data_IF_503249721973
#
_entry.id   IF_503249721973
#
_cell.length_a   1.000
_cell.length_b   1.000
_cell.length_c   1.000
_cell.angle_alpha   90.00
_cell.angle_beta   90.00
_cell.angle_gamma   90.00
#
_symmetry.space_group_name_H-M   'P 1'
#
loop_
_entity.id
_entity.type
_entity.pdbx_description
1 polymer ?
#
# COMPACT_ATOMS: atom_id res chain seq x y z
N UNK A 1 32.68 -18.61 -37.10
CA UNK A 1 31.49 -19.16 -35.95
C UNK A 1 31.16 -17.76 -35.19
N UNK A 2 31.61 -16.84 -35.60
CA UNK A 2 31.75 -15.39 -34.52
C UNK A 2 30.11 -14.82 -34.50
N UNK A 3 29.74 -15.00 -35.19
CA UNK A 3 28.55 -13.96 -34.87
C UNK A 3 27.46 -14.69 -34.26
N UNK A 4 27.51 -15.80 -33.97
CA UNK A 4 26.58 -16.14 -32.77
C UNK A 4 27.22 -15.79 -31.66
N UNK A 5 27.77 -16.12 -31.23
CA UNK A 5 28.75 -15.45 -29.87
C UNK A 5 28.70 -13.66 -29.53
N UNK A 6 28.74 -13.27 -30.81
CA UNK A 6 28.45 -12.07 -30.41
C UNK A 6 26.62 -11.53 -30.08
N UNK A 7 25.68 -12.18 -30.89
CA UNK A 7 24.76 -11.89 -30.98
C UNK A 7 23.85 -12.31 -29.42
N UNK A 8 24.59 -13.44 -29.00
CA UNK A 8 23.99 -13.96 -27.46
C UNK A 8 24.68 -12.99 -26.10
N UNK A 9 26.35 -12.00 -26.45
CA UNK A 9 26.55 -11.21 -25.46
C UNK A 9 25.10 -10.44 -25.82
N UNK A 10 25.04 -9.76 -27.32
CA UNK A 10 23.90 -8.82 -27.23
C UNK A 10 22.57 -8.77 -26.75
N UNK A 11 22.11 -10.34 -26.23
CA UNK A 11 21.07 -10.48 -26.26
C UNK A 11 21.13 -10.60 -24.79
N UNK A 12 22.74 -10.67 -23.65
CA UNK A 12 22.54 -11.17 -22.27
C UNK A 12 22.57 -9.88 -22.19
N UNK A 13 23.22 -8.30 -22.60
CA UNK A 13 23.06 -7.38 -22.59
C UNK A 13 22.00 -6.14 -22.20
N UNK A 14 21.18 -6.61 -23.09
CA UNK A 14 19.43 -6.10 -23.32
C UNK A 14 18.71 -6.91 -22.03
N UNK A 15 18.67 -8.42 -21.57
CA UNK A 15 17.97 -8.65 -20.27
C UNK A 15 19.05 -7.78 -19.00
N UNK A 16 20.09 -7.82 -18.93
CA UNK A 16 20.30 -6.88 -17.70
C UNK A 16 20.05 -5.58 -17.93
N UNK A 17 19.75 -4.86 -18.83
CA UNK A 17 19.82 -3.57 -19.12
C UNK A 17 18.07 -3.15 -18.49
N UNK A 18 17.26 -4.35 -19.19
CA UNK A 18 15.86 -4.46 -18.84
C UNK A 18 15.83 -4.89 -17.32
N UNK A 19 16.06 -5.31 -16.76
CA UNK A 19 16.02 -5.93 -15.64
C UNK A 19 16.44 -4.09 -14.13
N UNK A 20 17.87 -4.23 -15.01
CA UNK A 20 18.10 -2.72 -14.28
C UNK A 20 16.56 -1.48 -14.40
N UNK A 21 16.32 -1.65 -15.19
CA UNK A 21 15.04 -0.50 -15.30
C UNK A 21 14.21 -0.85 -14.82
N UNK A 22 13.40 -2.21 -14.62
CA UNK A 22 12.65 -2.42 -13.91
C UNK A 22 12.83 -2.42 -12.38
N UNK A 23 14.32 -2.74 -12.12
CA UNK A 23 14.52 -2.28 -10.81
C UNK A 23 14.51 -1.16 -9.97
N UNK A 24 15.17 -0.13 -10.88
CA UNK A 24 14.40 1.56 -11.12
C UNK A 24 12.82 2.06 -11.21
N UNK A 25 11.81 1.13 -11.24
CA UNK A 25 10.69 0.97 -12.16
C UNK A 25 10.30 1.01 -10.38
N UNK A 26 10.42 -0.23 -9.84
CA UNK A 26 9.77 -0.59 -8.57
C UNK A 26 10.18 0.06 -7.36
N UNK A 27 11.49 0.56 -7.52
CA UNK A 27 12.00 1.50 -6.54
C UNK A 27 11.76 3.12 -6.33
N UNK A 28 11.15 3.47 -7.23
CA UNK A 28 10.15 4.77 -7.30
C UNK A 28 8.69 4.68 -7.20
N UNK A 29 8.37 3.60 -7.64
CA UNK A 29 6.63 3.49 -6.69
C UNK A 29 7.08 3.04 -5.37
N UNK A 30 8.21 2.65 -4.82
CA UNK A 30 8.39 2.37 -3.17
C UNK A 30 8.06 3.63 -2.44
N UNK A 31 9.03 4.42 -3.36
CA UNK A 31 9.41 5.76 -3.24
C UNK A 31 7.86 6.91 -3.11
N UNK A 32 7.23 6.45 -3.92
CA UNK A 32 6.14 7.17 -4.20
C UNK A 32 5.17 6.58 -3.13
N UNK A 33 5.05 5.38 -2.55
CA UNK A 33 4.28 4.89 -1.75
C UNK A 33 4.59 5.51 -0.14
N UNK A 34 5.98 5.32 -0.12
CA UNK A 34 6.29 5.84 1.17
C UNK A 34 5.62 7.66 1.26
N UNK A 35 6.31 8.32 0.27
CA UNK A 35 5.89 9.97 0.47
C UNK A 35 4.13 9.71 0.65
N UNK A 36 3.53 8.62 0.10
CA UNK A 36 1.59 8.82 0.63
C UNK A 36 1.55 8.35 2.05
N UNK A 37 2.09 7.16 2.39
CA UNK A 37 2.22 6.92 4.04
C UNK A 37 2.26 7.89 4.70
N UNK A 38 3.60 8.60 4.37
CA UNK A 38 3.86 9.88 5.16
C UNK A 38 2.82 10.95 5.43
N UNK A 39 2.42 10.82 4.14
CA UNK A 39 0.86 11.90 4.07
C UNK A 39 -0.18 11.76 4.93
N UNK A 40 -0.49 10.34 5.33
CA UNK A 40 -1.51 9.88 5.86
C UNK A 40 -1.63 9.47 7.36
N UNK A 41 -0.06 9.63 7.33
CA UNK A 41 0.34 9.92 8.95
C UNK A 41 0.39 8.30 9.10
N UNK A 42 0.27 7.30 8.34
CA UNK A 42 0.43 5.87 8.36
C UNK A 42 1.99 5.23 8.56
N UNK A 43 2.44 4.67 9.04
CA UNK A 43 3.79 3.58 9.25
C UNK A 43 3.65 2.06 8.74
N UNK A 44 3.72 1.73 7.70
CA UNK A 44 4.18 0.59 7.35
C UNK A 44 4.75 -0.02 7.81
N UNK A 45 4.45 -1.43 8.33
CA UNK A 45 5.62 -1.94 8.93
C UNK A 45 6.00 -3.62 8.33
N UNK A 46 5.73 -4.06 7.48
CA UNK A 46 5.59 -5.21 6.48
C UNK A 46 4.58 -5.62 5.62
N UNK A 47 4.62 -5.78 4.25
CA UNK A 47 3.48 -6.08 3.72
C UNK A 47 4.04 -7.01 2.49
N UNK A 48 3.43 -8.10 1.93
CA UNK A 48 3.29 -8.92 0.60
C UNK A 48 2.51 -8.39 -0.14
N UNK A 49 1.73 -7.63 -0.18
CA UNK A 49 0.67 -7.16 -1.08
C UNK A 49 1.51 -6.40 -2.10
N UNK A 50 1.37 -6.29 -3.52
CA UNK A 50 1.80 -5.22 -4.05
C UNK A 50 1.86 -4.11 -4.24
N UNK A 51 2.46 -2.97 -4.44
CA UNK A 51 2.70 -1.42 -4.14
C UNK A 51 1.49 -0.55 -4.71
N UNK A 52 0.84 -1.04 -5.98
CA UNK A 52 -0.53 -0.89 -6.38
C UNK A 52 -1.79 -0.83 -5.08
N UNK A 53 -1.70 -2.32 -4.45
CA UNK A 53 -2.75 -2.70 -3.50
C UNK A 53 -2.10 -1.95 -2.12
N UNK A 54 -1.17 -1.53 -1.72
CA UNK A 54 -0.61 -0.89 -0.40
C UNK A 54 -1.22 0.45 -0.89
N UNK A 55 -1.18 1.06 -1.91
CA UNK A 55 -1.53 2.48 -2.06
C UNK A 55 -3.47 2.58 -2.07
N UNK A 56 -3.60 1.57 -2.61
CA UNK A 56 -4.97 1.35 -2.56
C UNK A 56 -5.25 1.36 -1.22
N UNK A 57 -5.06 0.29 -0.11
CA UNK A 57 -4.98 0.21 1.27
C UNK A 57 -4.82 1.05 1.92
N UNK A 58 -3.98 2.27 1.70
CA UNK A 58 -3.42 3.53 2.58
C UNK A 58 -4.71 4.53 2.60
N UNK A 59 -5.15 4.54 0.76
CA UNK A 59 -5.93 5.52 0.65
C UNK A 59 -7.52 5.40 1.72
N UNK A 60 -7.68 3.64 0.88
CA UNK A 60 -9.48 3.27 1.71
C UNK A 60 -9.50 3.64 2.89
N UNK A 61 -8.08 3.45 3.71
CA UNK A 61 -8.15 3.64 4.89
C UNK A 61 -8.27 4.76 5.50
N UNK A 62 -7.30 6.03 4.99
CA UNK A 62 -7.34 7.44 4.77
C UNK A 62 -8.99 7.99 4.83
N UNK A 63 -9.05 7.38 3.74
CA UNK A 63 -10.83 8.15 2.94
C UNK A 63 -11.90 7.83 4.04
N UNK A 64 -11.95 6.57 4.87
CA UNK A 64 -12.91 5.76 5.91
C UNK A 64 -12.63 6.72 7.02
N UNK A 65 -11.29 6.34 7.37
CA UNK A 65 -10.74 7.46 8.66
C UNK A 65 -11.43 9.33 8.93
N UNK A 66 -11.34 9.51 7.48
CA UNK A 66 -12.25 11.11 7.79
C UNK A 66 -13.27 11.06 7.29
N UNK A 67 -14.34 10.07 6.58
CA UNK A 67 -15.69 9.90 7.05
C UNK A 67 -16.37 9.49 8.18
N UNK A 68 -15.65 8.81 9.15
CA UNK A 68 -15.48 8.25 10.39
C UNK A 68 -15.65 9.50 11.50
N UNK A 69 -14.49 10.15 10.95
CA UNK A 69 -14.42 11.83 11.94
C UNK A 69 -15.71 12.74 11.96
N UNK A 70 -15.69 12.65 10.79
CA UNK A 70 -16.47 14.14 9.84
C UNK A 70 -18.28 13.72 10.36
N UNK A 71 -18.86 12.41 10.40
CA UNK A 71 -20.09 11.96 10.85
C UNK A 71 -20.06 12.18 12.15
N UNK A 72 -19.48 12.69 13.28
CA UNK A 72 -19.49 12.91 14.53
C UNK A 72 -19.21 13.55 15.26
N UNK A 73 -19.14 15.13 14.26
CA UNK A 73 -18.66 16.49 15.22
C UNK A 73 -19.90 17.20 15.79
N UNK A 74 -20.88 16.39 16.29
CA UNK A 74 -21.59 17.89 17.08
C UNK A 74 -21.53 17.76 18.22
N UNK A 75 -20.82 17.21 18.72
CA UNK A 75 -20.15 17.55 20.41
C UNK A 75 -18.55 17.69 20.79
N UNK A 76 -18.25 18.43 21.13
CA UNK A 76 -17.25 19.25 21.46
C UNK A 76 -15.88 17.97 21.98
N UNK A 77 -16.28 16.82 22.14
CA UNK A 77 -15.10 15.99 22.40
C UNK A 77 -14.66 15.09 21.58
N UNK A 78 -13.27 14.87 21.29
CA UNK A 78 -12.76 14.16 20.15
C UNK A 78 -12.96 13.30 19.98
N UNK A 79 -13.94 12.75 19.30
CA UNK A 79 -14.26 11.29 18.10
C UNK A 79 -13.14 10.12 18.53
N UNK A 80 -13.54 9.26 19.49
CA UNK A 80 -12.36 8.24 19.35
C UNK A 80 -13.22 7.02 18.12
N UNK A 81 -12.56 7.10 17.06
CA UNK A 81 -12.82 6.10 15.83
C UNK A 81 -12.83 4.89 16.81
N UNK A 82 -14.08 3.85 16.32
CA UNK A 82 -14.51 2.31 16.66
C UNK A 82 -13.44 1.23 15.56
N UNK A 83 -12.43 0.59 16.00
CA UNK A 83 -11.41 0.70 15.32
C UNK A 83 -11.88 -0.93 14.59
N UNK A 84 -13.06 -1.54 15.24
CA UNK A 84 -13.65 -2.37 14.85
C UNK A 84 -14.91 -1.79 13.38
N UNK A 85 -15.33 -0.98 13.07
CA UNK A 85 -16.21 -0.39 12.29
C UNK A 85 -15.17 0.20 10.89
N UNK A 86 -13.65 0.28 11.38
CA UNK A 86 -12.86 0.81 10.33
C UNK A 86 -12.76 -0.80 9.61
N UNK A 87 -12.12 -1.56 10.35
CA UNK A 87 -11.61 -3.12 10.31
C UNK A 87 -12.94 -3.47 8.90
N UNK A 88 -13.61 -3.40 9.42
CA UNK A 88 -15.09 -3.98 8.63
C UNK A 88 -15.71 -3.15 7.45
N UNK A 89 -15.26 -1.87 7.53
CA UNK A 89 -15.18 -0.86 6.24
C UNK A 89 -14.38 -1.53 5.04
N UNK A 90 -13.03 -1.70 6.16
CA UNK A 90 -11.86 -1.49 5.03
C UNK A 90 -12.10 -3.45 4.35
N UNK A 91 -12.30 -4.76 5.23
CA UNK A 91 -12.55 -5.45 4.61
C UNK A 91 -13.69 -5.57 3.53
N UNK A 92 -14.76 -4.95 3.70
CA UNK A 92 -15.46 -4.83 2.37
C UNK A 92 -15.19 -4.10 1.32
N UNK A 93 -14.24 -3.15 1.70
CA UNK A 93 -13.60 -2.57 0.25
C UNK A 93 -12.53 -3.66 -0.50
N UNK A 94 -11.63 -4.19 0.43
CA UNK A 94 -11.02 -5.32 -0.07
C UNK A 94 -11.84 -6.02 -0.87
N UNK A 95 -12.63 -7.13 -0.18
CA UNK A 95 -13.51 -7.94 -0.93
C UNK A 95 -14.19 -7.55 -1.98
N UNK A 96 -14.61 -6.53 -2.28
CA UNK A 96 -15.56 -5.82 -3.53
C UNK A 96 -14.32 -6.03 -4.73
N UNK A 97 -13.06 -5.56 -4.36
CA UNK A 97 -11.76 -4.86 -5.29
C UNK A 97 -11.25 -6.24 -5.74
N UNK A 98 -10.83 -6.90 -4.74
CA UNK A 98 -10.09 -8.18 -5.08
C UNK A 98 -10.44 -9.82 -4.34
N UNK A 99 -12.06 -9.57 -4.19
CA UNK A 99 -12.39 -10.80 -3.91
C UNK A 99 -12.48 -10.98 -3.05
N UNK A 100 -13.27 -11.82 -2.25
CA UNK A 100 -13.99 -12.49 -0.87
C UNK A 100 -12.56 -13.24 -0.24
N UNK A 101 -12.36 -13.02 0.36
CA UNK A 101 -11.06 -14.01 1.53
C UNK A 101 -10.25 -12.96 2.40
N UNK A 102 -10.58 -11.96 2.24
CA UNK A 102 -9.91 -10.52 3.16
C UNK A 102 -10.20 -10.69 4.60
N UNK A 103 -9.04 -10.97 5.46
CA UNK A 103 -9.32 -10.47 7.00
C UNK A 103 -8.48 -9.02 7.67
N UNK A 104 -9.45 -8.61 7.99
CA UNK A 104 -9.00 -7.05 8.74
C UNK A 104 -9.11 -7.18 10.12
N UNK A 105 -7.45 -7.37 10.87
CA UNK A 105 -7.33 -7.02 12.09
C UNK A 105 -6.95 -5.87 12.24
N UNK A 106 -7.81 -5.26 13.76
CA UNK A 106 -7.45 -4.13 13.91
C UNK A 106 -7.14 -3.94 15.52
N UNK A 107 -5.92 -3.76 15.63
CA UNK A 107 -5.24 -3.69 17.11
C UNK A 107 -5.35 -2.36 17.29
N UNK A 108 -5.76 -1.97 18.89
CA UNK A 108 -5.60 -0.72 19.23
C UNK A 108 -4.37 -0.96 20.46
N UNK A 109 -2.97 -0.46 19.82
CA UNK A 109 -1.99 0.07 20.48
C UNK A 109 -1.87 1.59 21.46
N UNK A 110 -1.95 0.93 22.87
CA UNK A 110 -2.16 1.61 23.94
C UNK A 110 -0.80 2.09 24.59
N UNK A 111 0.40 2.52 23.23
CA UNK A 111 1.66 2.90 23.69
C UNK A 111 1.68 4.50 24.03
N UNK A 112 1.33 5.09 25.81
CA UNK A 112 1.93 6.08 26.09
C UNK A 112 3.52 6.24 25.41
N UNK A 113 3.92 6.96 24.14
CA UNK A 113 5.04 7.44 24.41
C UNK A 113 5.80 7.80 25.35
#
# INVERSE_FOLDING_TARGET
MDGKLKQEKQQAMQIQNKAASLKLRSANEDVKLAAVAISFNVRLRSSDMPTHMQEHALRSTRSLLDSVVSTKTTTKTRPKPNPTLLARALKKEFDLSYGPAWHCVSERVSGRS
#
